data_IF_953932158730
#
_entry.id   IF_953932158730
#
_cell.length_a   1.000
_cell.length_b   1.000
_cell.length_c   1.000
_cell.angle_alpha   90.00
_cell.angle_beta   90.00
_cell.angle_gamma   90.00
#
_symmetry.space_group_name_H-M   'P 1'
#
loop_
_entity.id
_entity.type
_entity.pdbx_description
1 polymer ?
#
# COMPACT_ATOMS: atom_id res chain seq x y z
N UNK A 1 -10.78 -15.33 18.86
CA UNK A 1 -11.31 -13.85 17.52
C UNK A 1 -10.57 -13.68 16.89
N UNK A 2 -9.49 -14.40 16.03
CA UNK A 2 -9.37 -14.51 14.56
C UNK A 2 -10.14 -14.60 13.65
N UNK A 3 -11.04 -15.85 14.36
CA UNK A 3 -11.90 -16.48 12.85
C UNK A 3 -13.18 -15.66 13.81
N UNK A 4 -13.49 -14.98 13.92
CA UNK A 4 -14.52 -13.86 14.32
C UNK A 4 -15.27 -13.35 13.04
N UNK A 5 -16.46 -12.78 13.07
CA UNK A 5 -16.85 -12.24 11.98
C UNK A 5 -16.12 -10.62 12.43
N UNK A 6 -15.85 -9.53 11.38
CA UNK A 6 -15.57 -8.09 12.03
C UNK A 6 -16.73 -7.45 10.67
N UNK A 7 -17.33 -6.70 11.77
CA UNK A 7 -18.25 -5.56 11.12
C UNK A 7 -17.62 -4.37 11.05
N UNK A 8 -17.85 -3.72 10.01
CA UNK A 8 -17.75 -2.15 9.69
C UNK A 8 -19.39 -1.62 9.52
N UNK A 9 -19.61 -0.54 9.36
CA UNK A 9 -21.16 -0.25 9.31
C UNK A 9 -21.92 -0.51 8.48
N UNK A 10 -21.30 -1.09 7.13
CA UNK A 10 -22.31 -1.50 6.08
C UNK A 10 -21.76 -2.78 5.82
N UNK A 11 -20.58 -3.00 5.77
CA UNK A 11 -20.00 -4.68 5.59
C UNK A 11 -19.76 -5.54 6.65
N UNK A 12 -20.02 -6.85 6.72
CA UNK A 12 -19.48 -7.73 7.56
C UNK A 12 -18.47 -8.54 6.60
N UNK A 13 -17.15 -9.19 7.25
CA UNK A 13 -16.47 -10.10 6.72
C UNK A 13 -16.46 -11.16 7.89
N UNK A 14 -16.53 -12.70 7.17
CA UNK A 14 -16.77 -13.62 7.87
C UNK A 14 -15.40 -13.99 8.99
N UNK A 15 -14.20 -13.35 9.19
CA UNK A 15 -13.32 -13.62 10.06
C UNK A 15 -12.19 -12.15 9.46
N UNK A 16 -11.00 -11.95 10.27
CA UNK A 16 -10.45 -10.88 10.68
C UNK A 16 -8.89 -11.02 10.09
N UNK A 17 -9.00 -11.82 8.84
CA UNK A 17 -7.88 -11.63 7.98
C UNK A 17 -8.16 -11.27 6.83
N UNK A 18 -7.67 -10.77 6.18
CA UNK A 18 -7.82 -9.85 4.56
C UNK A 18 -6.47 -10.48 4.01
N UNK A 19 -6.50 -10.39 2.25
CA UNK A 19 -5.70 -10.19 1.26
C UNK A 19 -5.24 -9.03 0.94
N UNK A 20 -3.93 -8.18 1.06
CA UNK A 20 -3.59 -6.71 1.10
C UNK A 20 -3.18 -6.84 -0.51
N UNK A 21 -3.60 -5.55 -0.95
CA UNK A 21 -3.14 -5.34 -2.75
C UNK A 21 -2.41 -5.76 -3.22
N UNK A 22 -1.67 -6.73 -4.04
CA UNK A 22 -0.30 -7.09 -4.57
C UNK A 22 -0.92 -6.74 -6.13
N UNK A 23 -0.03 -6.12 -6.78
CA UNK A 23 -0.03 -6.72 -8.32
C UNK A 23 0.70 -7.46 -8.82
N UNK A 24 0.52 -8.54 -9.90
CA UNK A 24 0.89 -9.50 -10.37
C UNK A 24 1.85 -8.98 -11.96
N UNK A 25 1.35 -8.19 -12.39
CA UNK A 25 1.94 -7.67 -13.65
C UNK A 25 1.35 -8.63 -14.73
N UNK A 26 0.46 -9.10 -14.93
CA UNK A 26 -0.02 -10.13 -15.82
C UNK A 26 -1.15 -9.59 -16.55
N UNK A 27 -1.74 -8.48 -16.44
CA UNK A 27 -2.96 -7.96 -16.87
C UNK A 27 -2.45 -7.44 -18.45
N UNK A 28 -3.58 -6.95 -18.96
CA UNK A 28 -3.24 -6.39 -20.43
C UNK A 28 -2.37 -5.29 -20.66
N UNK A 29 -2.05 -4.68 -21.66
CA UNK A 29 -1.34 -3.59 -21.89
C UNK A 29 -2.23 -2.45 -22.42
N UNK A 30 -3.38 -2.36 -22.60
CA UNK A 30 -4.42 -1.30 -22.55
C UNK A 30 -5.22 -1.58 -20.97
N UNK A 31 -4.66 -2.25 -19.78
CA UNK A 31 -5.61 -1.81 -18.75
C UNK A 31 -6.88 -2.41 -18.79
N UNK A 32 -7.15 -3.72 -19.76
CA UNK A 32 -8.40 -4.48 -19.67
C UNK A 32 -7.43 -6.06 -19.04
N UNK A 33 -8.59 -5.97 -17.80
CA UNK A 33 -7.99 -7.58 -17.21
C UNK A 33 -8.00 -8.78 -18.01
N UNK A 34 -7.63 -9.91 -17.68
CA UNK A 34 -7.70 -11.37 -17.76
C UNK A 34 -7.67 -12.00 -16.81
N UNK A 35 -7.97 -13.32 -17.84
CA UNK A 35 -8.17 -14.95 -17.08
C UNK A 35 -7.53 -15.02 -15.67
N UNK A 36 -6.09 -15.12 -15.82
CA UNK A 36 -5.03 -15.03 -14.87
C UNK A 36 -5.39 -14.37 -13.77
N UNK A 37 -5.84 -12.91 -13.53
CA UNK A 37 -5.77 -11.72 -13.13
C UNK A 37 -7.47 -12.88 -12.07
N UNK A 38 -8.37 -13.28 -12.54
CA UNK A 38 -9.76 -14.26 -11.88
C UNK A 38 -8.95 -15.21 -11.29
N UNK A 39 -8.02 -16.07 -11.56
CA UNK A 39 -7.60 -17.20 -10.92
C UNK A 39 -6.52 -17.03 -9.86
N UNK A 40 -6.14 -15.65 -10.15
CA UNK A 40 -4.93 -14.97 -8.99
C UNK A 40 -5.70 -15.42 -7.77
N UNK A 41 -6.86 -14.20 -7.48
CA UNK A 41 -8.01 -13.26 -6.70
C UNK A 41 -8.79 -15.05 -6.18
N UNK A 42 -8.76 -15.61 -6.78
CA UNK A 42 -9.83 -16.73 -6.46
C UNK A 42 -8.69 -17.82 -5.73
N UNK A 43 -7.72 -18.15 -5.92
CA UNK A 43 -6.65 -18.78 -5.11
C UNK A 43 -6.54 -18.54 -3.49
N UNK A 44 -6.54 -16.86 -3.41
CA UNK A 44 -6.27 -16.54 -1.94
C UNK A 44 -7.97 -16.89 -1.38
N UNK A 45 -8.96 -16.45 -2.16
CA UNK A 45 -10.71 -16.71 -1.56
C UNK A 45 -10.41 -17.94 -1.35
N UNK A 46 -10.22 -18.75 -2.01
CA UNK A 46 -10.41 -20.53 -1.66
C UNK A 46 -9.75 -20.84 -0.42
N UNK A 47 -8.20 -20.16 0.09
CA UNK A 47 -7.72 -20.12 1.29
C UNK A 47 -8.48 -19.17 2.44
N UNK A 48 -9.84 -19.11 2.45
CA UNK A 48 -10.56 -18.83 3.75
C UNK A 48 -10.52 -17.45 4.06
N UNK A 49 -10.16 -16.77 3.31
CA UNK A 49 -9.65 -15.11 4.39
C UNK A 49 -11.05 -14.48 4.12
N UNK A 50 -11.52 -13.37 4.77
CA UNK A 50 -12.66 -13.17 5.04
C UNK A 50 -12.96 -11.50 3.78
N UNK A 51 -11.59 -10.93 3.94
CA UNK A 51 -12.12 -10.31 2.65
C UNK A 51 -10.33 -10.43 1.65
N UNK A 52 -10.98 -9.48 0.51
CA UNK A 52 -9.81 -9.12 -0.52
C UNK A 52 -9.74 -7.84 -0.47
N UNK A 53 -8.30 -7.12 -0.43
CA UNK A 53 -8.18 -6.19 -1.37
C UNK A 53 -7.49 -6.13 -2.50
N UNK A 54 -8.05 -5.78 -3.70
CA UNK A 54 -7.55 -6.35 -5.21
C UNK A 54 -6.20 -5.60 -4.98
N UNK A 55 -5.34 -5.58 -6.28
CA UNK A 55 -4.54 -5.07 -6.97
C UNK A 55 -4.84 -3.46 -6.77
N UNK A 56 -3.41 -2.58 -6.77
CA UNK A 56 -4.64 -1.37 -7.07
C UNK A 56 -4.81 -1.21 -8.44
N UNK A 57 -5.94 -0.74 -8.67
CA UNK A 57 -6.99 -0.29 -9.72
C UNK A 57 -6.60 0.99 -10.35
N UNK A 58 -5.96 1.41 -10.86
CA UNK A 58 -5.54 3.24 -11.76
C UNK A 58 -7.02 3.57 -11.96
N UNK A 59 -7.30 5.17 -11.57
CA UNK A 59 -8.67 5.33 -12.09
C UNK A 59 -8.23 5.86 -13.53
N UNK A 60 -7.21 6.22 -13.84
CA UNK A 60 -6.66 6.62 -15.30
C UNK A 60 -5.64 5.81 -15.80
N UNK A 61 -5.59 5.74 -16.91
CA UNK A 61 -5.06 5.40 -17.81
C UNK A 61 -3.01 6.09 -17.71
N UNK A 62 -3.29 7.18 -17.40
CA UNK A 62 -1.85 8.05 -16.83
C UNK A 62 -1.15 7.62 -15.30
N UNK A 63 -2.17 7.07 -14.74
CA UNK A 63 -1.96 6.82 -13.47
C UNK A 63 -1.55 5.31 -13.07
N UNK A 64 -1.34 4.76 -14.22
CA UNK A 64 -0.72 3.13 -13.83
C UNK A 64 1.10 3.55 -13.74
N UNK A 65 1.03 2.22 -13.00
CA UNK A 65 2.84 2.38 -12.37
C UNK A 65 3.28 1.83 -13.54
N UNK A 66 2.82 0.99 -14.23
CA UNK A 66 2.84 0.07 -15.37
C UNK A 66 2.38 -0.66 -16.14
N UNK A 67 2.38 -0.78 -17.22
CA UNK A 67 1.41 -0.92 -18.72
C UNK A 67 0.27 -1.83 -17.89
N UNK A 68 1.19 -3.05 -17.95
CA UNK A 68 0.60 -4.38 -17.85
C UNK A 68 -0.20 -4.69 -16.09
N UNK A 69 -1.12 -3.71 -15.81
CA UNK A 69 -1.91 -3.44 -14.48
C UNK A 69 -3.55 -3.22 -15.28
N UNK A 70 -4.47 -4.24 -14.75
CA UNK A 70 -6.00 -3.98 -14.84
C UNK A 70 -5.99 -1.92 -14.05
N UNK A 71 -6.66 -1.45 -15.11
CA UNK A 71 -7.45 -0.22 -14.64
C UNK A 71 -8.87 -0.45 -14.49
N UNK A 72 -10.01 0.82 -13.84
CA UNK A 72 -10.84 1.07 -13.65
C UNK A 72 -11.53 2.62 -14.18
N UNK A 73 -10.40 2.84 -15.64
CA UNK A 73 -10.79 4.27 -15.57
C UNK A 73 -11.87 4.26 -17.24
N UNK A 74 -12.64 3.37 -17.51
CA UNK A 74 -13.84 3.44 -18.06
C UNK A 74 -14.66 2.39 -17.61
N UNK A 75 -15.72 2.67 -18.39
CA UNK A 75 -17.17 1.47 -18.58
C UNK A 75 -16.56 0.35 -18.69
N UNK A 76 -16.05 -0.20 -19.80
CA UNK A 76 -15.64 -1.11 -20.60
C UNK A 76 -14.86 -1.82 -19.11
N UNK A 77 -14.41 -1.55 -18.14
CA UNK A 77 -13.77 -2.30 -17.22
C UNK A 77 -14.59 -2.55 -16.24
N UNK A 78 -16.16 -2.58 -16.22
CA UNK A 78 -17.11 -3.18 -15.49
C UNK A 78 -17.29 -4.69 -15.41
N UNK A 79 -17.67 -5.21 -16.76
CA UNK A 79 -17.46 -6.35 -16.74
C UNK A 79 -16.97 -7.42 -16.08
N UNK A 80 -15.42 -6.71 -16.56
CA UNK A 80 -13.75 -8.32 -16.13
C UNK A 80 -14.13 -7.72 -14.19
N UNK A 81 -14.63 -6.64 -13.33
CA UNK A 81 -14.05 -6.55 -12.36
C UNK A 81 -15.69 -6.96 -11.74
N UNK A 82 -17.09 -7.23 -12.37
CA UNK A 82 -18.09 -8.20 -11.60
C UNK A 82 -17.69 -9.58 -11.79
N UNK A 83 -17.03 -10.02 -13.38
CA UNK A 83 -16.55 -11.38 -12.94
C UNK A 83 -15.67 -11.82 -11.90
N UNK A 84 -14.42 -11.01 -11.25
CA UNK A 84 -13.64 -11.24 -10.62
C UNK A 84 -14.33 -11.18 -9.07
N UNK A 85 -15.49 -10.27 -8.69
CA UNK A 85 -15.83 -10.19 -7.80
C UNK A 85 -17.22 -11.52 -7.37
N UNK A 86 -17.61 -11.39 -8.45
CA UNK A 86 -18.51 -12.98 -8.36
C UNK A 86 -17.81 -14.35 -8.21
N UNK A 87 -16.52 -14.04 -9.08
CA UNK A 87 -15.05 -15.61 -8.50
C UNK A 87 -15.16 -15.34 -7.19
N UNK A 88 -14.89 -14.50 -6.70
CA UNK A 88 -14.02 -14.22 -5.16
C UNK A 88 -15.37 -14.56 -4.51
N UNK A 89 -16.57 -14.23 -4.45
CA UNK A 89 -17.70 -13.96 -3.81
C UNK A 89 -18.02 -15.93 -3.24
N UNK A 90 -18.05 -16.91 -4.02
CA UNK A 90 -18.30 -18.10 -4.30
C UNK A 90 -17.86 -18.52 -2.83
N UNK A 91 -16.71 -17.98 -2.39
CA UNK A 91 -16.11 -17.95 -0.90
C UNK A 91 -16.42 -17.81 0.13
N UNK A 92 -17.43 -17.12 -0.14
CA UNK A 92 -17.70 -16.02 1.02
C UNK A 92 -16.83 -14.89 1.25
N UNK A 93 -15.92 -14.68 0.58
CA UNK A 93 -15.31 -13.74 0.28
C UNK A 93 -15.27 -11.97 -0.08
N UNK A 94 -15.34 -11.40 0.77
CA UNK A 94 -15.85 -9.28 0.12
C UNK A 94 -14.63 -9.56 -1.21
N UNK A 95 -14.91 -8.47 -1.76
CA UNK A 95 -14.20 -8.46 -2.86
C UNK A 95 -14.04 -6.02 -2.50
N UNK A 96 -12.98 -5.42 -2.20
CA UNK A 96 -12.90 -4.25 -2.12
C UNK A 96 -11.61 -3.73 -2.65
N UNK A 97 -11.87 -3.03 -3.86
CA UNK A 97 -11.06 -2.62 -5.01
C UNK A 97 -10.62 -1.60 -4.32
N UNK A 98 -8.97 -1.51 -4.83
CA UNK A 98 -8.03 -0.36 -4.42
C UNK A 98 -7.94 0.49 -5.40
N UNK A 99 -8.42 2.12 -5.21
CA UNK A 99 -8.50 2.39 -6.24
C UNK A 99 -6.97 3.45 -5.92
N UNK A 100 -6.29 3.72 -6.72
CA UNK A 100 -5.08 4.34 -7.16
C UNK A 100 -4.72 5.45 -8.44
N UNK A 101 -3.46 5.97 -8.24
CA UNK A 101 -3.20 6.55 -8.85
C UNK A 101 -1.63 6.70 -8.41
N UNK A 102 -0.45 6.48 -9.73
CA UNK A 102 1.04 6.46 -9.39
C UNK A 102 1.41 7.56 -8.93
N UNK A 103 1.18 8.73 -9.22
CA UNK A 103 1.61 10.06 -9.25
C UNK A 103 3.21 10.23 -9.96
N UNK A 104 3.94 10.65 -9.32
CA UNK A 104 5.51 10.53 -9.78
C UNK A 104 6.24 9.27 -10.25
N UNK A 105 5.89 8.28 -9.22
CA UNK A 105 6.03 6.91 -9.41
C UNK A 105 5.81 5.88 -10.52
N UNK A 106 5.40 6.71 -11.45
CA UNK A 106 4.62 6.31 -12.80
C UNK A 106 6.01 5.73 -14.10
N UNK A 107 6.00 4.47 -14.06
CA UNK A 107 7.03 3.66 -14.83
C UNK A 107 6.59 3.22 -16.34
N UNK A 108 5.50 4.24 -17.17
CA UNK A 108 5.35 3.28 -18.02
C UNK A 108 5.64 3.84 -19.65
N UNK A 109 6.15 4.78 -19.68
CA UNK A 109 6.88 5.26 -20.76
C UNK A 109 8.42 4.47 -21.36
N UNK A 110 9.04 4.21 -19.73
CA UNK A 110 10.32 3.84 -19.64
C UNK A 110 10.13 2.23 -20.43
N UNK A 111 9.10 1.50 -20.00
CA UNK A 111 8.98 0.00 -20.80
C UNK A 111 8.48 0.35 -21.91
N UNK A 112 7.20 0.90 -22.49
CA UNK A 112 7.05 1.43 -23.94
C UNK A 112 8.35 1.59 -25.06
N UNK A 113 9.39 2.77 -24.15
CA UNK A 113 10.28 3.09 -25.03
C UNK A 113 11.48 1.74 -24.99
N UNK A 114 11.72 1.03 -25.00
CA UNK A 114 12.31 0.16 -24.81
C UNK A 114 12.30 -0.74 -25.60
N UNK A 115 10.93 -0.47 -26.46
CA UNK A 115 10.21 -1.53 -27.03
C UNK A 115 10.61 -0.85 -28.97
N UNK A 116 10.54 0.23 -28.50
CA UNK A 116 11.07 1.12 -29.86
C UNK A 116 12.20 1.35 -30.10
N UNK A 117 13.09 0.82 -30.45
CA UNK A 117 14.58 0.22 -30.80
C UNK A 117 15.11 2.06 -31.59
N UNK A 118 15.20 2.34 -30.80
CA UNK A 118 16.62 3.72 -31.65
C UNK A 118 15.75 4.88 -31.17
N UNK A 119 14.81 5.38 -30.97
CA UNK A 119 14.45 6.59 -30.41
C UNK A 119 14.56 7.26 -28.77
N UNK A 120 15.54 7.68 -28.40
CA UNK A 120 15.57 8.42 -26.83
C UNK A 120 14.46 9.17 -26.92
N UNK A 121 13.20 8.67 -27.02
CA UNK A 121 11.76 9.65 -26.35
C UNK A 121 11.83 10.26 -24.74
N UNK A 122 12.12 11.31 -24.49
CA UNK A 122 12.26 11.81 -22.89
C UNK A 122 10.98 11.19 -22.71
N UNK A 123 10.89 10.97 -20.88
CA UNK A 123 10.13 10.41 -20.12
C UNK A 123 9.11 11.61 -19.93
N UNK A 124 7.85 11.47 -20.35
CA UNK A 124 7.08 12.66 -19.97
C UNK A 124 6.84 13.12 -18.45
N UNK A 125 6.84 14.08 -18.04
CA UNK A 125 6.56 14.49 -16.34
C UNK A 125 5.09 13.64 -16.41
N UNK A 126 5.52 13.29 -14.75
CA UNK A 126 4.12 12.64 -14.01
C UNK A 126 3.69 13.58 -13.32
N UNK A 127 2.04 13.11 -13.51
CA UNK A 127 1.62 14.47 -12.61
C UNK A 127 1.49 14.12 -10.51
N UNK A 128 2.47 15.11 -10.09
CA UNK A 128 2.44 14.79 -8.98
C UNK A 128 2.05 16.24 -7.85
N UNK A 129 2.35 16.20 -7.00
CA UNK A 129 2.32 17.73 -6.12
C UNK A 129 3.65 18.25 -6.20
N UNK A 130 4.77 17.70 -6.64
CA UNK A 130 5.96 18.39 -6.91
C UNK A 130 6.77 17.77 -8.20
N UNK A 131 7.98 19.13 -8.19
CA UNK A 131 8.13 18.96 -9.85
C UNK A 131 10.13 18.03 -9.34
N UNK A 132 9.89 17.99 -8.39
CA UNK A 132 10.83 17.11 -8.34
C UNK A 132 10.45 15.41 -8.80
N UNK A 133 11.99 14.71 -9.28
CA UNK A 133 11.49 13.15 -9.35
C UNK A 133 11.21 12.73 -8.53
N UNK A 134 11.19 11.30 -8.42
CA UNK A 134 11.18 9.97 -7.70
C UNK A 134 12.51 9.80 -7.70
N UNK A 135 13.10 9.60 -6.22
CA UNK A 135 14.51 9.23 -5.77
C UNK A 135 15.21 8.13 -6.54
N UNK A 136 14.12 7.18 -6.47
CA UNK A 136 14.77 5.88 -6.75
C UNK A 136 14.94 5.69 -7.81
N UNK A 137 13.11 5.73 -8.81
CA UNK A 137 13.33 5.75 -10.46
C UNK A 137 13.53 6.73 -11.19
N UNK A 138 13.86 7.78 -10.85
CA UNK A 138 14.27 8.84 -11.45
C UNK A 138 13.65 9.83 -12.35
N UNK A 139 12.24 8.99 -12.68
CA UNK A 139 11.43 9.88 -13.65
C UNK A 139 10.88 11.12 -12.92
N UNK A 140 11.04 12.04 -14.23
CA UNK A 140 10.06 13.51 -14.17
C UNK A 140 8.98 13.54 -13.80
N UNK A 141 8.86 14.37 -12.96
CA UNK A 141 7.62 14.46 -12.31
C UNK A 141 7.09 16.38 -12.71
N UNK A 142 5.68 16.44 -12.57
CA UNK A 142 5.54 17.81 -13.23
C UNK A 142 3.96 17.93 -11.59
N UNK A 143 4.35 18.89 -11.38
CA UNK A 143 3.30 19.96 -9.97
C UNK A 143 1.81 20.20 -11.11
N UNK A 144 1.68 19.78 -10.86
CA UNK A 144 -0.14 19.23 -11.30
C UNK A 144 -1.03 21.14 -11.27
N UNK A 145 -1.42 21.64 -11.75
CA UNK A 145 -1.94 22.85 -11.81
C UNK A 145 -3.11 22.23 -11.08
N UNK A 146 -4.25 23.38 -10.46
CA UNK A 146 -5.40 22.85 -9.73
C UNK A 146 -6.47 22.31 -10.46
N UNK A 147 -6.50 22.47 -11.62
CA UNK A 147 -7.68 22.05 -12.61
C UNK A 147 -7.53 20.67 -12.33
N UNK A 148 -6.48 20.18 -13.05
CA UNK A 148 -5.94 18.59 -13.30
C UNK A 148 -5.73 18.22 -11.76
N UNK A 149 -5.99 18.57 -10.88
CA UNK A 149 -6.20 17.92 -9.27
C UNK A 149 -7.51 17.94 -9.38
N UNK A 150 -8.65 18.60 -9.61
CA UNK A 150 -9.80 18.64 -9.48
C UNK A 150 -10.45 17.68 -10.24
N UNK A 151 -9.82 17.71 -11.55
CA UNK A 151 -9.87 16.37 -12.75
C UNK A 151 -9.79 15.07 -11.93
N UNK A 152 -8.75 14.64 -11.33
CA UNK A 152 -8.31 13.81 -11.21
C UNK A 152 -9.19 13.53 -9.69
N UNK A 153 -9.71 14.22 -8.67
CA UNK A 153 -10.80 13.71 -7.55
C UNK A 153 -12.50 13.18 -8.17
N UNK A 154 -12.64 13.73 -9.67
CA UNK A 154 -13.42 12.95 -10.36
C UNK A 154 -13.42 11.87 -11.35
N UNK A 155 -12.19 11.44 -11.58
CA UNK A 155 -11.74 10.23 -12.16
C UNK A 155 -11.46 9.09 -10.59
N UNK A 156 -11.72 9.45 -9.40
CA UNK A 156 -11.62 8.61 -8.37
C UNK A 156 -13.04 8.49 -7.87
N UNK A 157 -14.07 9.56 -8.23
CA UNK A 157 -15.51 9.38 -8.24
C UNK A 157 -16.34 8.65 -9.22
N UNK A 158 -15.47 9.08 -10.65
CA UNK A 158 -16.34 8.05 -11.50
C UNK A 158 -15.91 6.36 -11.42
N UNK A 159 -14.66 6.20 -10.99
CA UNK A 159 -14.01 4.82 -10.34
C UNK A 159 -14.74 4.20 -9.53
N UNK A 160 -15.15 4.95 -8.52
CA UNK A 160 -15.92 4.66 -7.56
C UNK A 160 -17.71 4.35 -7.83
N UNK A 161 -17.94 4.47 -9.11
CA UNK A 161 -19.45 4.43 -9.41
C UNK A 161 -19.24 3.14 -9.93
N UNK A 162 -18.18 2.49 -11.47
CA UNK A 162 -17.74 1.75 -11.68
C UNK A 162 -17.77 0.54 -10.71
N UNK A 163 -17.32 0.54 -9.69
CA UNK A 163 -16.61 -0.46 -8.67
C UNK A 163 -17.96 -0.97 -7.95
N UNK A 164 -19.24 0.08 -7.67
CA UNK A 164 -20.98 0.11 -7.48
C UNK A 164 -21.10 -0.65 -8.33
N UNK A 165 -21.08 -0.49 -9.65
CA UNK A 165 -22.12 -1.21 -10.97
C UNK A 165 -21.41 -2.23 -11.17
N UNK A 166 -20.17 -2.81 -10.62
CA UNK A 166 -19.57 -4.20 -11.06
C UNK A 166 -20.09 -4.94 -9.95
N UNK A 167 -20.85 -4.42 -8.97
CA UNK A 167 -21.13 -5.31 -8.09
C UNK A 167 -20.15 -5.49 -7.15
N UNK A 168 -19.24 -4.71 -6.63
CA UNK A 168 -18.06 -4.91 -5.82
C UNK A 168 -18.32 -4.68 -4.07
N UNK A 169 -17.92 -5.33 -3.27
CA UNK A 169 -18.21 -4.98 -1.74
C UNK A 169 -17.47 -3.89 -1.16
N UNK A 170 -16.50 -2.80 -1.82
CA UNK A 170 -16.31 -1.78 -1.48
C UNK A 170 -14.92 -1.03 -2.04
N UNK A 171 -14.42 0.24 -1.22
CA UNK A 171 -13.40 0.49 -2.04
C UNK A 171 -12.49 0.90 -1.28
N UNK A 172 -11.23 0.87 -1.13
CA UNK A 172 -10.18 1.31 -0.41
C UNK A 172 -9.38 2.20 -1.25
N UNK A 173 -9.45 3.64 -0.55
CA UNK A 173 -8.22 4.76 -1.29
C UNK A 173 -6.73 4.48 -0.91
N UNK A 174 -5.81 4.56 -2.04
CA UNK A 174 -4.50 3.53 -2.02
C UNK A 174 -3.89 5.27 -1.58
N UNK A 175 -3.57 5.65 -0.50
CA UNK A 175 -3.46 6.83 0.32
C UNK A 175 -2.20 6.81 1.04
N UNK A 176 -1.21 5.83 0.38
CA UNK A 176 0.13 5.46 1.23
C UNK A 176 0.89 5.20 0.13
N UNK A 177 1.83 4.86 0.65
CA UNK A 177 3.55 3.91 -0.07
C UNK A 177 3.84 5.38 -1.17
N UNK A 178 3.50 6.34 -1.18
CA UNK A 178 4.42 7.55 -2.27
C UNK A 178 3.54 7.83 -3.78
N UNK A 179 2.68 7.08 -3.60
CA UNK A 179 1.33 7.08 -4.60
C UNK A 179 0.72 8.61 -4.77
N UNK A 180 0.06 8.74 -5.60
CA UNK A 180 -0.43 10.50 -5.67
C UNK A 180 -1.22 11.11 -4.27
N UNK A 181 -1.90 9.99 -4.00
CA UNK A 181 -2.66 11.07 -2.98
C UNK A 181 -1.65 10.48 -1.23
N UNK A 182 -0.65 10.10 -1.25
CA UNK A 182 0.21 10.04 -0.40
C UNK A 182 1.11 11.27 -1.11
N UNK A 183 1.33 11.68 -1.91
CA UNK A 183 2.44 12.52 -2.15
C UNK A 183 1.71 13.97 -1.59
N UNK A 184 0.40 13.92 -1.86
CA UNK A 184 -0.30 15.51 -1.13
C UNK A 184 -0.41 15.56 -0.18
N UNK A 185 -0.27 14.11 0.63
CA UNK A 185 -0.67 14.32 2.46
C UNK A 185 0.76 14.78 2.91
N UNK A 186 2.16 14.12 1.91
CA UNK A 186 3.42 14.20 2.73
C UNK A 186 4.18 15.74 2.85
N UNK A 187 4.70 15.73 3.93
CA UNK A 187 5.22 16.96 4.07
C UNK A 187 7.08 17.08 3.41
N UNK A 188 7.23 15.93 3.16
CA UNK A 188 8.57 15.82 2.17
C UNK A 188 8.59 15.87 0.98
N UNK A 189 7.27 15.32 0.43
CA UNK A 189 7.13 15.33 -1.18
C UNK A 189 6.45 16.45 -1.66
N UNK A 190 5.23 16.76 -0.60
CA UNK A 190 4.69 17.81 -1.30
C UNK A 190 4.89 19.39 -1.35
N UNK A 191 5.01 19.96 -2.37
CA UNK A 191 5.98 21.76 -2.48
C UNK A 191 5.14 22.44 -3.25
N UNK A 192 3.69 22.43 -2.89
CA UNK A 192 2.83 22.85 -3.43
C UNK A 192 2.52 24.06 -2.21
N UNK A 193 2.39 25.35 -2.97
CA UNK A 193 2.01 26.62 -1.79
C UNK A 193 0.53 27.31 -2.16
N UNK A 194 -0.15 26.58 -2.62
CA UNK A 194 -1.67 26.70 -3.04
C UNK A 194 -2.35 25.60 -1.66
N UNK A 195 -3.68 26.08 -2.32
CA UNK A 195 -4.91 25.31 -1.10
C UNK A 195 -4.64 23.76 -0.84
N UNK A 196 -3.68 23.05 -1.66
CA UNK A 196 -3.23 21.38 -1.39
C UNK A 196 -1.94 21.51 -0.69
N UNK A 197 -1.53 22.90 -0.27
CA UNK A 197 0.16 22.83 0.08
C UNK A 197 0.37 23.08 1.59
N UNK A 198 1.82 23.01 1.72
CA UNK A 198 1.52 23.64 3.27
C UNK A 198 1.71 22.98 4.56
N UNK A 199 0.64 23.58 5.40
CA UNK A 199 -0.05 23.06 6.59
C UNK A 199 -1.06 21.62 6.38
N UNK A 200 -1.15 20.61 7.31
CA UNK A 200 -1.50 19.55 7.22
C UNK A 200 -2.93 18.95 6.58
N UNK A 201 -4.12 20.40 6.96
CA UNK A 201 -4.75 20.81 7.14
C UNK A 201 -5.28 20.78 5.48
N UNK A 202 -4.21 21.59 4.04
CA UNK A 202 -4.14 21.48 3.52
C UNK A 202 -3.73 20.36 2.46
N UNK A 203 -2.58 20.24 2.87
CA UNK A 203 -2.07 18.19 1.87
C UNK A 203 -3.64 17.62 2.30
N UNK A 204 -3.96 17.31 3.20
CA UNK A 204 -5.29 16.95 3.45
C UNK A 204 -6.55 16.71 2.50
N UNK A 205 -6.42 18.07 1.97
CA UNK A 205 -7.58 18.63 0.89
C UNK A 205 -7.57 17.67 -0.03
N UNK A 206 -6.88 17.50 -0.97
CA UNK A 206 -7.13 16.44 -1.56
C UNK A 206 -7.62 15.27 -1.84
N UNK A 207 -6.90 14.55 -0.58
CA UNK A 207 -7.70 13.17 0.25
C UNK A 207 -9.09 13.32 0.75
N UNK A 208 -9.50 14.77 1.33
CA UNK A 208 -10.86 14.93 1.65
C UNK A 208 -11.89 15.23 0.79
N UNK A 209 -11.87 15.60 -0.36
CA UNK A 209 -12.19 16.34 -2.29
C UNK A 209 -12.49 14.80 -2.55
N UNK A 210 -11.54 13.88 -2.99
CA UNK A 210 -11.67 12.32 -3.30
C UNK A 210 -12.57 11.65 -2.25
N UNK A 211 -12.56 11.50 -1.29
CA UNK A 211 -13.61 11.15 -0.05
C UNK A 211 -15.05 11.73 -0.33
N UNK A 212 -15.34 12.81 -0.35
CA UNK A 212 -16.27 13.78 -0.53
C UNK A 212 -17.52 13.36 -1.30
N UNK A 213 -16.44 13.36 -2.88
CA UNK A 213 -17.11 13.38 -3.80
C UNK A 213 -17.29 11.86 -4.09
N UNK A 214 -16.67 10.58 -3.72
CA UNK A 214 -17.27 9.37 -3.55
C UNK A 214 -17.89 9.38 -2.90
N UNK A 215 -18.48 9.59 -1.66
CA UNK A 215 -19.87 9.60 -0.96
C UNK A 215 -20.96 10.15 -1.48
N UNK A 216 -20.75 11.08 -2.20
CA UNK A 216 -21.77 12.17 -2.86
C UNK A 216 -22.59 10.95 -3.91
N UNK A 217 -21.15 10.13 -4.62
CA UNK A 217 -21.82 9.32 -5.62
C UNK A 217 -22.33 7.86 -5.59
N UNK A 218 -21.67 7.45 -5.04
CA UNK A 218 -22.23 5.89 -4.37
C UNK A 218 -22.87 5.70 -2.91
N UNK A 219 -22.79 6.82 -1.86
CA UNK A 219 -23.85 6.94 -0.98
C UNK A 219 -23.19 6.79 0.12
N UNK A 220 -23.51 6.61 1.64
CA UNK A 220 -23.33 5.94 2.69
C UNK A 220 -22.87 4.27 2.98
N UNK A 221 -23.90 3.53 2.16
CA UNK A 221 -23.86 2.26 2.62
C UNK A 221 -22.43 1.54 1.81
N UNK A 222 -22.36 1.96 0.79
CA UNK A 222 -20.72 1.56 0.07
C UNK A 222 -19.88 1.71 0.84
N UNK A 223 -19.28 0.42 1.37
CA UNK A 223 -18.31 0.15 2.11
C UNK A 223 -16.89 1.01 1.60
N UNK A 224 -16.33 2.35 1.85
CA UNK A 224 -14.97 2.73 1.79
C UNK A 224 -14.02 2.94 2.57
N UNK A 225 -13.21 2.46 2.62
CA UNK A 225 -11.63 2.73 3.39
C UNK A 225 -10.24 3.03 2.65
N UNK A 226 -9.95 3.83 3.73
CA UNK A 226 -8.52 4.30 3.32
C UNK A 226 -7.55 4.29 3.95
N UNK A 227 -6.07 3.57 3.04
CA UNK A 227 -5.16 2.86 3.53
C UNK A 227 -4.09 4.13 3.44
N UNK A 228 -3.45 4.37 4.83
CA UNK A 228 -2.55 5.20 5.19
C UNK A 228 -1.52 5.10 5.41
N UNK A 229 -0.10 5.80 5.04
CA UNK A 229 1.00 5.64 5.64
C UNK A 229 1.06 6.28 6.99
N UNK A 230 1.23 5.85 8.24
CA UNK A 230 1.32 6.16 9.52
C UNK A 230 2.79 6.99 9.93
N UNK A 231 3.70 6.91 9.29
CA UNK A 231 4.75 7.34 9.04
C UNK A 231 5.49 6.69 7.78
N UNK A 232 6.73 8.16 7.56
CA UNK A 232 7.18 7.84 6.63
C UNK A 232 8.54 8.29 6.93
N UNK A 233 9.55 8.07 5.99
CA UNK A 233 10.97 7.52 6.42
C UNK A 233 12.07 7.83 4.95
N UNK A 234 10.98 9.54 4.78
CA UNK A 234 11.83 9.74 3.16
C UNK A 234 13.66 10.11 2.92
N UNK A 235 13.90 10.54 3.97
CA UNK A 235 15.21 10.72 4.94
C UNK A 235 15.93 9.67 5.37
N UNK A 236 15.51 8.47 4.61
CA UNK A 236 16.80 7.19 5.54
C UNK A 236 17.93 7.04 4.69
N UNK A 237 18.33 7.64 3.53
CA UNK A 237 19.21 7.40 2.77
C UNK A 237 19.91 9.07 2.99
N UNK A 238 19.03 10.37 3.22
CA UNK A 238 19.67 11.54 2.98
C UNK A 238 19.12 12.12 4.35
N UNK A 239 19.00 11.82 5.54
CA UNK A 239 19.11 12.25 7.08
C UNK A 239 18.63 13.37 7.35
N UNK A 240 19.53 14.40 6.44
CA UNK A 240 19.19 15.94 6.42
C UNK A 240 17.96 16.56 5.47
N UNK A 241 17.15 15.63 5.50
CA UNK A 241 16.06 15.83 4.42
C UNK A 241 15.00 15.38 5.62
N UNK A 242 13.98 16.34 5.05
CA UNK A 242 12.50 15.74 6.34
C UNK A 242 11.89 14.26 5.73
N UNK A 243 11.47 13.66 6.97
CA UNK A 243 11.15 12.32 6.95
C UNK A 243 9.75 12.09 6.32
N UNK A 244 9.05 12.90 6.11
CA UNK A 244 7.92 13.21 5.91
C UNK A 244 6.65 13.25 6.56
N UNK A 245 5.55 12.26 6.62
CA UNK A 245 4.31 12.31 8.00
C UNK A 245 4.77 11.27 9.13
N UNK A 246 4.64 12.22 10.59
CA UNK A 246 5.04 11.41 11.92
C UNK A 246 3.43 10.92 11.88
N UNK A 247 3.88 10.25 13.14
CA UNK A 247 2.08 9.76 13.78
C UNK A 247 1.39 10.28 14.00
N UNK A 248 2.00 11.70 14.60
CA UNK A 248 0.51 12.92 15.21
C UNK A 248 -0.02 13.43 14.17
N UNK A 249 0.60 13.42 12.85
CA UNK A 249 -0.06 13.97 11.37
C UNK A 249 -0.86 12.82 10.86
N UNK A 250 -0.37 12.03 11.18
CA UNK A 250 -1.22 10.66 10.34
C UNK A 250 -2.62 10.39 11.79
N UNK A 251 -2.47 9.92 12.50
CA UNK A 251 -3.54 10.35 13.71
C UNK A 251 -4.61 11.40 13.18
N UNK A 252 -4.24 12.59 13.09
CA UNK A 252 -4.88 13.73 12.96
C UNK A 252 -5.84 13.55 11.19
N UNK A 253 -5.03 12.95 10.28
CA UNK A 253 -5.28 12.49 9.41
C UNK A 253 -6.86 11.42 8.95
N UNK A 254 -6.96 10.38 10.32
CA UNK A 254 -7.67 9.37 10.27
C UNK A 254 -8.69 9.57 10.93
N UNK A 255 -8.57 10.74 12.11
CA UNK A 255 -10.00 11.32 12.38
C UNK A 255 -10.80 12.34 11.48
N UNK A 256 -9.93 13.11 10.76
CA UNK A 256 -10.74 13.76 9.78
C UNK A 256 -10.94 12.50 8.48
N UNK A 257 -10.62 11.32 8.40
CA UNK A 257 -11.20 10.71 7.59
C UNK A 257 -12.29 10.06 8.61
N UNK A 258 -12.02 9.98 9.45
CA UNK A 258 -13.83 9.43 10.38
C UNK A 258 -14.48 10.24 10.16
N UNK A 259 -14.37 11.78 10.30
CA UNK A 259 -15.71 12.59 10.57
C UNK A 259 -16.25 12.80 8.93
N UNK A 260 -15.27 12.75 7.65
CA UNK A 260 -15.30 12.44 5.76
C UNK A 260 -16.24 11.19 5.57
N UNK A 261 -16.26 10.09 6.55
CA UNK A 261 -17.45 9.02 6.77
C UNK A 261 -16.33 8.18 6.28
N UNK A 262 -15.53 7.76 6.21
CA UNK A 262 -14.63 6.13 5.95
C UNK A 262 -15.28 5.48 7.18
N UNK A 263 -15.08 3.81 6.85
CA UNK A 263 -15.71 2.80 7.36
C UNK A 263 -14.83 2.61 7.92
N UNK A 264 -13.31 2.29 7.82
CA UNK A 264 -12.21 1.71 8.01
C UNK A 264 -10.63 2.53 7.65
N UNK A 265 -9.77 2.37 8.53
CA UNK A 265 -8.52 2.89 8.15
C UNK A 265 -7.71 1.68 8.06
N UNK A 266 -6.83 1.34 7.09
CA UNK A 266 -6.38 0.44 6.63
C UNK A 266 -4.84 0.79 6.95
N UNK A 267 -3.89 0.63 7.85
CA UNK A 267 -2.34 0.86 8.59
C UNK A 267 -1.24 0.30 7.64
N UNK A 268 -0.52 1.34 7.37
CA UNK A 268 0.83 0.61 6.74
C UNK A 268 1.89 1.49 6.84
N UNK A 269 3.05 1.70 6.46
CA UNK A 269 4.21 2.45 6.68
C UNK A 269 4.94 2.92 5.34
N UNK A 270 5.49 4.17 4.97
CA UNK A 270 6.37 4.58 4.43
C UNK A 270 5.86 4.89 3.00
N UNK A 271 6.79 5.72 2.02
CA UNK A 271 6.04 6.80 1.30
C UNK A 271 7.42 6.57 -0.04
N UNK A 272 7.82 5.53 -0.46
CA UNK A 272 8.61 5.21 -1.58
C UNK A 272 8.55 3.15 -1.62
N UNK A 273 8.88 2.78 -2.41
CA UNK A 273 9.25 1.38 -3.22
C UNK A 273 10.13 1.23 -4.47
N UNK A 274 11.33 0.39 -4.09
CA UNK A 274 11.18 -0.14 -2.61
C UNK A 274 11.81 0.96 -2.17
N UNK A 275 11.39 0.64 -0.60
CA UNK A 275 12.52 1.28 0.84
C UNK A 275 12.60 0.13 1.67
N UNK A 276 13.78 0.15 2.46
CA UNK A 276 14.07 -0.78 3.66
C UNK A 276 13.10 -1.26 4.75
N UNK A 277 12.24 -0.30 4.85
CA UNK A 277 11.06 -0.48 6.12
C UNK A 277 9.56 -0.40 5.30
N UNK A 278 9.90 -0.87 3.87
CA UNK A 278 8.27 -1.39 3.14
C UNK A 278 9.03 -2.39 2.14
N UNK A 279 8.61 -3.80 2.39
CA UNK A 279 7.51 -3.74 3.29
C UNK A 279 8.37 -4.59 4.54
N UNK A 280 7.81 -5.19 5.59
CA UNK A 280 8.13 -5.79 7.05
C UNK A 280 8.99 -7.20 6.35
N UNK A 281 9.95 -7.22 7.39
CA UNK A 281 11.10 -8.10 6.48
C UNK A 281 12.70 -7.88 6.08
N UNK A 282 13.46 -8.59 6.23
CA UNK A 282 14.77 -8.26 5.42
C UNK A 282 14.70 -7.65 4.20
N UNK A 283 15.76 -7.17 3.81
CA UNK A 283 15.33 -6.19 2.80
C UNK A 283 15.84 -7.26 1.40
N UNK A 284 14.63 -7.07 0.47
CA UNK A 284 14.50 -8.26 -0.23
C UNK A 284 15.92 -7.97 -1.57
N UNK A 285 17.00 -7.87 -1.39
CA UNK A 285 17.99 -6.73 -2.39
C UNK A 285 18.10 -7.86 -3.32
N UNK A 286 17.93 -9.35 -3.39
CA UNK A 286 18.30 -9.95 -4.96
C UNK A 286 16.74 -9.48 -5.64
N UNK A 287 15.72 -9.47 -5.37
CA UNK A 287 14.58 -9.25 -5.93
C UNK A 287 14.72 -7.32 -6.33
N UNK A 288 15.30 -6.52 -5.59
CA UNK A 288 15.06 -5.32 -6.07
C UNK A 288 16.27 -5.38 -7.77
N UNK A 289 17.62 -5.95 -6.92
CA UNK A 289 18.53 -6.17 -8.20
C UNK A 289 17.44 -6.47 -9.10
N UNK A 290 16.80 -7.98 -9.30
CA UNK A 290 15.92 -8.50 -10.55
C UNK A 290 15.17 -7.40 -11.06
N UNK A 291 14.49 -6.27 -9.91
CA UNK A 291 13.61 -5.38 -10.19
C UNK A 291 14.57 -4.39 -11.23
N UNK A 292 15.52 -3.78 -10.58
CA UNK A 292 16.33 -3.01 -11.43
C UNK A 292 17.01 -3.30 -12.74
N UNK A 293 16.97 -4.80 -12.95
CA UNK A 293 17.38 -5.53 -14.36
C UNK A 293 16.52 -5.58 -15.35
N UNK A 294 15.10 -5.10 -14.71
CA UNK A 294 14.22 -5.23 -15.49
C UNK A 294 13.60 -3.61 -16.06
N UNK A 295 13.72 -2.75 -14.86
CA UNK A 295 13.50 -1.01 -14.55
C UNK A 295 14.60 -0.57 -15.34
N UNK A 296 15.89 -1.11 -15.97
CA UNK A 296 17.13 -0.55 -16.41
C UNK A 296 16.54 -0.03 -17.63
N UNK A 297 15.61 -0.78 -18.35
CA UNK A 297 15.06 -0.58 -19.91
C UNK A 297 14.26 0.44 -19.67
N UNK A 298 13.71 1.02 -18.25
CA UNK A 298 12.77 1.94 -18.23
C UNK A 298 13.38 3.44 -18.29
N UNK A 299 15.30 3.26 -18.81
CA UNK A 299 15.34 4.68 -18.89
C UNK A 299 15.62 5.70 -17.86
N UNK A 300 15.38 5.62 -16.96
CA UNK A 300 15.98 6.56 -15.69
C UNK A 300 17.47 6.44 -15.47
N UNK A 301 18.12 7.57 -15.48
CA UNK A 301 19.42 7.83 -15.21
C UNK A 301 19.47 6.99 -13.48
N UNK A 302 18.96 7.34 -12.62
CA UNK A 302 19.15 6.55 -11.11
C UNK A 302 18.71 5.11 -11.27
N UNK A 303 18.17 4.63 -12.20
CA UNK A 303 17.66 3.29 -12.32
C UNK A 303 18.63 2.40 -12.51
N UNK A 304 19.42 3.39 -13.46
CA UNK A 304 20.74 2.77 -14.26
C UNK A 304 21.83 2.81 -13.31
N UNK A 305 22.32 3.81 -12.42
CA UNK A 305 22.91 4.24 -11.61
C UNK A 305 23.04 3.04 -10.65
N UNK A 306 21.79 2.84 -9.86
CA UNK A 306 21.38 2.13 -9.05
C UNK A 306 21.40 0.39 -9.28
N UNK A 307 21.16 0.29 -10.47
CA UNK A 307 22.23 -1.30 -11.08
C UNK A 307 23.11 -1.57 -11.07
N UNK A 308 24.15 -0.58 -11.54
CA UNK A 308 25.74 -0.59 -11.46
C UNK A 308 25.90 -0.61 -10.02
N UNK A 309 25.58 0.30 -9.23
CA UNK A 309 25.75 -0.39 -7.79
C UNK A 309 25.31 -1.91 -7.25
N UNK A 310 24.09 -1.95 -7.80
CA UNK A 310 23.63 -3.61 -6.76
C UNK A 310 24.42 -4.82 -7.81
N UNK A 311 25.02 -4.26 -8.85
CA UNK A 311 25.83 -5.41 -9.61
C UNK A 311 27.44 -5.50 -9.21
N UNK A 312 27.91 -4.68 -8.41
CA UNK A 312 29.02 -5.32 -8.27
C UNK A 312 29.00 -5.58 -6.75
N UNK A 313 29.93 -6.75 -5.97
CA UNK A 313 29.79 -7.24 -4.88
C UNK A 313 30.01 -7.09 -3.99
N UNK A 314 30.85 -6.07 -4.04
CA UNK A 314 32.02 -4.82 -2.85
C UNK A 314 30.51 -3.83 -2.51
N UNK A 315 29.93 -3.34 -3.54
CA UNK A 315 28.64 -2.32 -3.28
C UNK A 315 27.98 -2.78 -2.43
N UNK A 316 27.44 -4.26 -2.94
CA UNK A 316 26.21 -5.18 -2.32
C UNK A 316 26.29 -4.99 -0.77
N UNK A 317 27.76 -5.04 -0.69
CA UNK A 317 28.12 -5.77 0.72
C UNK A 317 28.20 -4.25 1.75
N UNK A 318 28.89 -3.10 1.32
CA UNK A 318 28.62 -1.63 1.57
C UNK A 318 27.11 -1.27 2.04
N UNK A 319 26.41 -1.48 0.70
CA UNK A 319 24.62 -1.36 0.69
C UNK A 319 24.15 -2.06 1.50
N UNK A 320 24.37 -3.78 1.68
CA UNK A 320 23.67 -4.14 2.21
C UNK A 320 24.31 -3.96 4.18
N UNK A 321 25.51 -3.41 4.50
CA UNK A 321 26.01 -2.66 5.95
C UNK A 321 25.11 -1.73 5.87
N UNK A 322 24.73 -0.67 5.20
CA UNK A 322 24.28 0.50 5.21
C UNK A 322 22.64 0.22 5.70
N UNK A 323 21.99 -0.52 5.11
CA UNK A 323 20.89 -0.74 4.73
C UNK A 323 19.80 -1.97 5.85
N UNK A 324 21.08 -2.59 5.91
CA UNK A 324 20.66 -3.76 7.05
C UNK A 324 21.09 -3.04 8.17
N UNK A 325 21.55 -2.31 8.62
CA UNK A 325 21.84 -1.62 9.78
C UNK A 325 20.83 -0.67 10.29
N UNK A 326 20.32 0.07 9.33
CA UNK A 326 19.21 1.31 9.24
C UNK A 326 17.91 0.89 9.95
N UNK A 327 17.52 -0.25 9.18
CA UNK A 327 15.88 -0.56 9.45
C UNK A 327 16.11 -1.13 11.00
N UNK A 328 17.01 -1.69 11.07
CA UNK A 328 17.31 -2.80 12.54
C UNK A 328 17.60 -1.64 13.80
N UNK A 329 17.82 -0.08 14.01
CA UNK A 329 18.21 0.30 14.69
C UNK A 329 16.93 0.98 14.86
N UNK A 330 16.02 1.62 13.72
CA UNK A 330 14.64 1.98 13.93
C UNK A 330 13.45 0.81 14.52
N UNK A 331 13.98 -0.29 13.54
CA UNK A 331 12.93 -1.51 14.00
C UNK A 331 13.11 -1.91 15.66
N UNK A 332 13.85 -1.63 16.28
CA UNK A 332 14.15 -2.22 17.51
C UNK A 332 13.95 -1.04 18.33
N UNK A 333 13.58 0.38 17.80
CA UNK A 333 12.75 1.62 19.01
C UNK A 333 11.72 1.02 18.83
N UNK A 334 11.30 0.37 17.82
CA UNK A 334 9.56 0.25 17.63
C UNK A 334 8.98 -0.98 18.17
N UNK A 335 9.70 -1.94 17.99
CA UNK A 335 9.41 -3.60 18.26
C UNK A 335 9.54 -3.57 20.15
N UNK A 336 8.25 -3.40 20.34
CA UNK A 336 8.18 -3.72 21.69
C UNK A 336 7.33 -5.09 21.78
N UNK A 337 7.53 -6.27 22.32
CA UNK A 337 6.57 -7.43 22.32
C UNK A 337 5.05 -7.55 22.59
N UNK A 338 4.17 -7.38 21.99
CA UNK A 338 3.09 -7.59 22.19
C UNK A 338 2.85 -7.89 23.38
N UNK A 339 2.12 -7.26 24.46
CA UNK A 339 1.62 -7.72 25.78
C UNK A 339 0.44 -9.19 25.62
N UNK A 340 1.17 -10.45 25.77
CA UNK A 340 0.31 -11.44 25.71
C UNK A 340 0.29 -12.68 24.27
N UNK A 341 1.78 -11.43 23.67
CA UNK A 341 2.21 -12.18 22.45
C UNK A 341 3.47 -13.71 22.78
N UNK A 342 3.41 -13.69 24.07
CA UNK A 342 3.81 -14.92 24.42
C UNK A 342 3.66 -16.50 24.31
N UNK A 343 3.80 -16.96 23.25
CA UNK A 343 3.00 -17.95 22.75
C UNK A 343 2.84 -19.28 23.52
N UNK A 344 1.85 -19.23 24.21
CA UNK A 344 1.42 -20.23 24.81
C UNK A 344 0.77 -21.34 23.91
N UNK A 345 1.28 -21.95 23.54
CA UNK A 345 0.99 -23.11 22.45
C UNK A 345 2.01 -23.99 22.92
N UNK A 346 1.60 -24.94 23.57
CA UNK A 346 2.59 -26.41 23.84
C UNK A 346 2.77 -26.92 23.07
N UNK A 347 2.08 -26.92 21.74
CA UNK A 347 2.34 -28.06 21.00
C UNK A 347 3.19 -27.32 19.56
N UNK A 348 3.46 -26.22 19.58
CA UNK A 348 4.37 -25.07 18.83
C UNK A 348 5.80 -25.16 19.75
N UNK A 349 5.89 -24.82 20.79
CA UNK A 349 6.77 -24.89 21.98
C UNK A 349 6.98 -26.20 21.62
N UNK A 350 6.44 -27.48 22.07
CA UNK A 350 7.02 -28.96 22.12
C UNK A 350 7.97 -28.80 20.35
N UNK A 351 7.28 -28.90 19.49
CA UNK A 351 8.01 -28.80 18.30
C UNK A 351 8.85 -28.43 17.92
N UNK A 352 9.03 -26.62 18.15
CA UNK A 352 10.15 -26.11 18.01
C UNK A 352 11.49 -26.33 19.18
N UNK A 353 10.96 -26.45 20.29
CA UNK A 353 12.02 -26.83 21.50
C UNK A 353 12.86 -27.83 21.24
N UNK A 354 12.27 -28.66 19.64
CA UNK A 354 13.01 -29.91 19.55
C UNK A 354 14.43 -29.88 18.21
N UNK A 355 13.80 -28.48 17.71
CA UNK A 355 14.68 -28.13 16.49
C UNK A 355 15.18 -26.86 16.17
N UNK A 356 15.05 -26.07 17.10
CA UNK A 356 15.89 -24.97 17.53
C UNK A 356 15.38 -24.32 18.71
N UNK A 357 16.68 -23.37 19.51
CA UNK A 357 16.60 -23.07 20.62
C UNK A 357 15.54 -22.05 20.42
N UNK A 358 14.73 -21.64 21.52
CA UNK A 358 13.69 -21.05 21.98
C UNK A 358 13.62 -19.88 21.91
N UNK A 359 15.13 -19.40 22.28
CA UNK A 359 15.44 -17.64 21.94
C UNK A 359 15.92 -17.15 20.46
N UNK A 360 16.27 -18.54 19.61
CA UNK A 360 16.73 -18.11 17.98
C UNK A 360 15.36 -17.85 17.40
N UNK A 361 14.67 -18.95 17.80
CA UNK A 361 12.79 -18.59 16.74
C UNK A 361 12.27 -17.70 17.48
N UNK A 362 11.96 -17.67 18.80
CA UNK A 362 11.39 -15.89 19.28
C UNK A 362 11.61 -14.96 18.76
N UNK A 363 13.72 -15.14 18.59
CA UNK A 363 14.33 -13.88 17.65
C UNK A 363 13.59 -13.90 16.49
N UNK A 364 13.70 -14.73 15.41
CA UNK A 364 13.16 -14.81 14.40
C UNK A 364 12.01 -14.63 13.69
N UNK A 365 10.85 -15.15 14.96
CA UNK A 365 9.33 -14.69 14.65
C UNK A 365 8.89 -13.35 14.77
N UNK A 366 9.24 -12.89 15.67
CA UNK A 366 9.17 -11.20 16.62
C UNK A 366 9.68 -10.35 15.17
N UNK A 367 10.80 -10.99 14.39
CA UNK A 367 11.59 -9.89 14.00
C UNK A 367 11.12 -9.27 13.19
N UNK A 368 9.73 -9.50 12.45
CA UNK A 368 9.19 -8.96 11.01
C UNK A 368 7.99 -9.50 11.18
N UNK A 369 7.12 -9.71 11.92
CA UNK A 369 5.95 -9.35 12.54
C UNK A 369 5.43 -7.97 13.50
N UNK A 370 4.41 -7.58 12.67
CA UNK A 370 3.90 -6.51 13.51
C UNK A 370 3.92 -5.36 13.72
N UNK A 371 5.16 -5.12 12.32
CA UNK A 371 6.26 -3.89 12.57
C UNK A 371 5.25 -2.57 13.15
N UNK A 372 4.10 -2.27 12.72
CA UNK A 372 3.22 -1.11 12.37
C UNK A 372 2.39 -1.41 13.44
N UNK A 373 2.07 -2.45 14.37
CA UNK A 373 0.98 -2.48 15.49
C UNK A 373 1.27 -1.22 16.30
N UNK A 374 2.05 -0.74 16.82
CA UNK A 374 2.31 0.31 17.75
C UNK A 374 1.44 1.34 17.75
N UNK A 375 1.87 1.66 16.15
CA UNK A 375 1.14 2.57 15.65
C UNK A 375 -0.25 2.87 15.06
N UNK A 376 -0.77 1.43 14.95
CA UNK A 376 -1.93 0.95 14.77
C UNK A 376 -2.66 1.34 16.08
N UNK A 377 -2.25 1.01 17.03
CA UNK A 377 -3.07 0.75 17.91
C UNK A 377 -3.01 2.51 18.74
N UNK A 378 -2.70 3.13 18.79
CA UNK A 378 -2.80 4.99 18.91
C UNK A 378 -3.38 5.17 18.14
N UNK A 379 -3.44 5.27 16.84
CA UNK A 379 -4.65 5.07 15.92
C UNK A 379 -6.03 5.08 16.48
N UNK A 380 -5.68 3.71 16.60
CA UNK A 380 -7.19 3.03 17.08
C UNK A 380 -7.68 3.92 18.59
N UNK A 381 -6.55 4.36 19.46
CA UNK A 381 -7.10 4.90 20.82
C UNK A 381 -7.61 6.34 20.42
N UNK A 382 -6.95 6.99 19.20
CA UNK A 382 -7.60 8.43 18.73
C UNK A 382 -8.73 8.25 17.90
N UNK A 383 -9.25 7.30 17.35
CA UNK A 383 -10.69 7.09 17.07
C UNK A 383 -11.45 6.51 17.46
N UNK A 384 -13.00 7.29 16.76
CA UNK A 384 -14.41 6.82 17.66
C UNK A 384 -14.91 5.47 17.81
N UNK A 385 -15.30 4.82 16.89
CA UNK A 385 -15.18 3.83 16.61
C UNK A 385 -15.31 2.93 15.44
N UNK A 386 -14.34 3.82 13.80
CA UNK A 386 -14.04 2.56 12.90
C UNK A 386 -12.74 2.23 12.76
N UNK A 387 -13.34 0.39 12.67
CA UNK A 387 -12.36 -0.22 12.60
C UNK A 387 -11.00 0.04 11.82
N UNK A 388 -9.64 -0.77 12.95
CA UNK A 388 -8.72 -0.36 11.97
C UNK A 388 -7.79 -1.93 11.65
N UNK A 389 -7.31 -2.03 10.38
CA UNK A 389 -6.82 -3.25 9.67
C UNK A 389 -5.65 -2.42 9.72
N UNK A 390 -4.41 -3.72 9.66
CA UNK A 390 -3.08 -3.34 10.04
C UNK A 390 -2.37 -4.67 8.81
N UNK A 391 -1.30 -4.26 8.13
CA UNK A 391 -0.65 -4.69 7.55
C UNK A 391 0.87 -4.78 8.17
N UNK A 392 1.72 -5.64 8.15
CA UNK A 392 2.66 -5.44 9.27
C UNK A 392 3.81 -7.08 9.33
N UNK A 393 3.77 -7.82 8.03
CA UNK A 393 4.77 -8.78 7.95
C UNK A 393 3.88 -10.31 9.24
N UNK A 394 2.69 -10.49 9.23
CA UNK A 394 2.02 -11.31 9.72
C UNK A 394 2.24 -12.66 9.20
N UNK A 395 2.55 -13.55 10.13
CA UNK A 395 2.83 -15.12 9.72
C UNK A 395 1.59 -16.00 9.87
N UNK A 396 2.00 -15.92 11.83
CA UNK A 396 1.52 -16.73 12.80
C UNK A 396 0.29 -16.21 13.59
N UNK A 397 -0.76 -17.24 13.26
CA UNK A 397 -2.40 -17.67 13.99
C UNK A 397 -2.20 -16.77 15.21
N UNK A 398 -1.54 -17.40 16.18
CA UNK A 398 -1.18 -17.09 17.60
C UNK A 398 -0.65 -15.75 17.77
N UNK A 399 0.12 -14.71 17.43
CA UNK A 399 0.40 -13.80 17.10
C UNK A 399 -0.87 -12.80 16.97
N UNK A 400 -1.28 -12.96 15.43
CA UNK A 400 -2.36 -12.09 15.07
C UNK A 400 -3.83 -12.21 15.89
N UNK A 401 -4.24 -13.34 16.61
CA UNK A 401 -4.81 -13.55 17.25
C UNK A 401 -4.21 -12.76 18.94
N UNK A 402 -3.48 -12.57 19.57
CA UNK A 402 -2.70 -11.94 20.25
C UNK A 402 -3.06 -10.43 20.03
N UNK A 403 -2.25 -9.76 19.07
CA UNK A 403 -2.58 -8.38 18.85
C UNK A 403 -4.14 -7.87 18.42
N UNK A 404 -5.07 -8.87 18.08
CA UNK A 404 -6.61 -8.48 18.15
C UNK A 404 -7.30 -8.29 19.63
N UNK A 405 -6.74 -9.43 20.36
CA UNK A 405 -7.12 -9.76 21.90
C UNK A 405 -6.51 -8.44 22.66
N UNK A 406 -5.33 -8.41 22.17
CA UNK A 406 -4.73 -6.90 23.15
C UNK A 406 -5.44 -5.44 22.34
N UNK A 407 -6.33 -5.66 21.72
CA UNK A 407 -6.91 -4.10 21.01
C UNK A 407 -5.70 -3.36 19.85
N UNK A 408 -4.71 -4.25 19.72
CA UNK A 408 -3.99 -3.43 18.93
C UNK A 408 -4.54 -2.96 16.97
N UNK A 409 -4.90 -4.43 16.63
CA UNK A 409 -6.14 -3.87 15.41
C UNK A 409 -7.36 -4.79 15.63
N UNK A 410 -8.05 -4.76 14.54
CA UNK A 410 -9.45 -4.93 14.63
C UNK A 410 -9.25 -6.24 13.23
N UNK A 411 -8.35 -6.16 12.39
CA UNK A 411 -8.07 -6.97 12.07
C UNK A 411 -6.79 -6.96 11.19
N UNK A 412 -6.26 -8.34 10.42
CA UNK A 412 -4.59 -8.26 9.73
C UNK A 412 -4.83 -8.30 8.35
N UNK A 413 -4.00 -7.38 7.58
CA UNK A 413 -3.48 -7.75 6.21
C UNK A 413 -2.47 -8.36 5.42
N UNK A 414 -2.36 -9.64 4.90
CA UNK A 414 -1.24 -10.61 4.50
C UNK A 414 -1.28 -9.84 3.08
N UNK A 415 0.36 -9.79 2.59
CA UNK A 415 0.89 -9.50 1.16
C UNK A 415 1.61 -10.92 0.45
N UNK A 416 2.86 -11.02 1.81
CA UNK A 416 3.47 -12.26 1.32
C UNK A 416 3.24 -13.20 2.79
N UNK A 417 2.78 -14.18 1.74
CA UNK A 417 2.90 -15.14 2.86
C UNK A 417 3.46 -16.14 2.24
#
# INVERSE_FOLDING_TARGET
MLFQPLKFRHLTVKNRIFRSSITGRWDNYNGSGNQARVNWENKFAKGGVGAMISSYAPVSIEGRITPNVVTIDCDERIPFWRTVGEAVRRYECKYIIQLSHSGRQRDIEGIENTQILHQQIAPKPAPSSTDQADRIHGLPAIKMPTNKVKQIVQDFARAAIRAKEANLDGIELHSSHGYLINQFLSSAINQRTDEYGGELKNRYRFLQEIVREIRKVVGDEFHLQAKISVREFNNIITPWEKSGNILEEAIQICQWLEEDGVDAIHVSRGSTFPHPLLPSGPFPFQMVRYTYDTMTSSGGKNSFRNLILFRYHWLQFIFQRIWGRLPRKIENSYQQPVKGSEIQNEWLDKFFKEHLSTAEFSKLLNKHQGTVLRDAKEIKQNLREIPIITTGGFQQASYINAAIAGQYTDGVSMART
#
